data_IF_333541083965
#
_entry.id   IF_333541083965
#
_cell.length_a   1.000
_cell.length_b   1.000
_cell.length_c   1.000
_cell.angle_alpha   90.00
_cell.angle_beta   90.00
_cell.angle_gamma   90.00
#
_symmetry.space_group_name_H-M   'P 1'
#
loop_
_entity.id
_entity.type
_entity.pdbx_description
1 polymer ?
#
# COMPACT_ATOMS: atom_id res chain seq x y z
N UNK A 1 -26.16 16.10 8.91
CA UNK A 1 -26.16 14.81 8.37
C UNK A 1 -24.26 14.65 8.82
N UNK A 2 -24.53 13.62 10.23
CA UNK A 2 -22.52 13.35 10.49
C UNK A 2 -22.17 12.63 9.52
N UNK A 3 -20.94 13.76 9.01
CA UNK A 3 -19.77 13.01 8.33
C UNK A 3 -18.51 12.27 9.51
N UNK A 4 -19.24 11.20 10.17
CA UNK A 4 -18.25 10.20 10.36
C UNK A 4 -18.05 8.73 10.00
N UNK A 5 -17.38 8.60 9.34
CA UNK A 5 -16.73 7.20 9.10
C UNK A 5 -16.22 7.22 7.66
N UNK A 6 -15.02 8.13 7.17
CA UNK A 6 -14.44 7.75 6.60
C UNK A 6 -12.93 7.02 6.24
N UNK A 7 -13.44 5.85 7.38
CA UNK A 7 -12.35 5.41 8.37
C UNK A 7 -11.49 4.50 7.26
N UNK A 8 -10.13 4.92 7.58
CA UNK A 8 -9.15 4.53 7.00
C UNK A 8 -9.28 3.31 6.35
N UNK A 9 -8.99 3.00 5.16
CA UNK A 9 -9.64 1.44 4.63
C UNK A 9 -8.33 0.71 4.45
N UNK A 10 -7.67 -0.42 5.03
CA UNK A 10 -6.80 -1.23 4.76
C UNK A 10 -7.11 -2.41 3.92
N UNK A 11 -6.81 -2.82 2.84
CA UNK A 11 -7.15 -3.93 1.97
C UNK A 11 -5.96 -4.38 1.23
N UNK A 12 -5.79 -5.93 1.19
CA UNK A 12 -5.01 -6.87 0.31
C UNK A 12 -5.48 -7.05 -0.45
N UNK A 13 -4.66 -7.02 -2.23
CA UNK A 13 -5.46 -8.05 -3.43
C UNK A 13 -4.02 -8.13 -3.97
N UNK A 14 -4.35 -9.02 -5.04
CA UNK A 14 -3.42 -9.24 -6.18
C UNK A 14 -3.99 -8.84 -7.55
N UNK A 15 -2.80 -8.90 -8.18
CA UNK A 15 -2.55 -8.59 -9.26
C UNK A 15 -1.72 -9.50 -10.59
N UNK A 16 -2.28 -9.96 -11.40
CA UNK A 16 -1.36 -11.24 -12.38
C UNK A 16 -1.25 -9.98 -13.63
N UNK A 17 0.05 -10.01 -13.94
CA UNK A 17 0.78 -8.83 -15.28
C UNK A 17 1.57 -10.29 -15.89
N UNK A 18 1.50 -9.60 -16.98
CA UNK A 18 2.41 -10.71 -18.16
C UNK A 18 3.75 -9.32 -18.27
N UNK A 19 4.66 -9.99 -17.08
CA UNK A 19 6.32 -8.81 -17.37
C UNK A 19 6.85 -9.06 -19.03
N UNK A 20 7.46 -8.33 -19.72
CA UNK A 20 8.50 -8.85 -20.66
C UNK A 20 9.49 -8.44 -19.65
N UNK A 21 10.54 -9.69 -19.56
CA UNK A 21 11.90 -9.65 -19.11
C UNK A 21 12.91 -9.59 -20.37
N UNK A 22 13.99 -8.91 -19.83
CA UNK A 22 15.36 -8.62 -20.84
C UNK A 22 15.69 -9.65 -20.93
N UNK A 23 16.25 -10.80 -20.20
CA UNK A 23 17.00 -12.39 -20.33
C UNK A 23 15.61 -13.28 -19.86
N UNK A 24 15.01 -12.95 -19.58
CA UNK A 24 13.97 -14.45 -19.42
C UNK A 24 12.58 -14.67 -20.17
N UNK A 25 12.56 -13.88 -21.17
CA UNK A 25 10.78 -13.08 -21.96
C UNK A 25 9.90 -13.27 -21.20
N UNK A 26 8.97 -13.73 -21.55
CA UNK A 26 7.21 -12.86 -21.09
C UNK A 26 7.41 -14.00 -19.94
N UNK A 27 7.10 -13.08 -18.65
CA UNK A 27 7.30 -13.67 -17.23
C UNK A 27 5.75 -13.84 -16.66
N UNK A 28 4.62 -14.63 -16.67
CA UNK A 28 3.68 -14.38 -15.47
C UNK A 28 4.15 -13.71 -14.05
N UNK A 29 3.71 -12.88 -13.68
CA UNK A 29 3.67 -12.64 -12.24
C UNK A 29 2.79 -12.00 -11.52
N UNK A 30 2.67 -12.49 -10.54
CA UNK A 30 1.39 -12.28 -9.71
C UNK A 30 2.24 -11.40 -8.10
N UNK A 31 1.36 -10.44 -8.40
CA UNK A 31 1.83 -8.75 -7.74
C UNK A 31 1.24 -8.97 -6.60
N UNK A 32 1.53 -9.34 -5.15
CA UNK A 32 0.19 -8.86 -4.23
C UNK A 32 0.66 -7.35 -3.15
N UNK A 33 -0.56 -6.74 -3.33
CA UNK A 33 -0.29 -5.30 -2.86
C UNK A 33 -1.18 -5.27 -1.47
N UNK A 34 -0.88 -4.25 -0.28
CA UNK A 34 -1.87 -3.60 0.24
C UNK A 34 -1.71 -2.16 0.14
N UNK A 35 -3.09 -1.61 0.82
CA UNK A 35 -3.60 -0.19 0.13
C UNK A 35 -4.44 0.29 1.66
N UNK A 36 -4.09 1.20 2.32
CA UNK A 36 -4.32 1.92 3.40
C UNK A 36 -4.18 3.68 3.05
N UNK A 37 -5.51 4.07 3.30
CA UNK A 37 -5.66 5.40 3.13
C UNK A 37 -7.53 5.52 3.13
N UNK A 38 -7.65 6.79 3.07
CA UNK A 38 -9.25 7.21 2.46
C UNK A 38 -9.24 7.20 1.09
N UNK A 39 -10.40 6.30 0.85
CA UNK A 39 -11.21 6.16 -0.49
C UNK A 39 -10.63 6.78 -1.51
N UNK A 40 -11.49 8.08 -1.17
CA UNK A 40 -11.10 9.06 -2.41
C UNK A 40 -9.70 10.00 -2.16
N UNK A 41 -8.44 9.44 -1.63
CA UNK A 41 -7.56 9.81 -1.67
C UNK A 41 -6.36 9.43 -3.09
N UNK A 42 -5.67 10.13 -3.46
CA UNK A 42 -4.42 9.90 -4.54
C UNK A 42 -3.57 8.76 -4.15
N UNK A 43 -3.94 7.74 -5.26
CA UNK A 43 -3.24 6.64 -4.82
C UNK A 43 -1.78 6.99 -4.84
N UNK A 44 -0.60 6.39 -4.51
CA UNK A 44 0.75 6.32 -4.26
C UNK A 44 1.33 5.46 -3.76
N UNK A 45 2.12 5.07 -5.35
CA UNK A 45 2.41 3.11 -5.26
C UNK A 45 3.70 3.41 -4.84
N UNK A 46 4.30 2.90 -3.32
CA UNK A 46 5.39 2.86 -2.52
C UNK A 46 5.91 2.11 -3.56
N UNK A 47 7.27 1.91 -3.67
CA UNK A 47 8.47 0.62 -3.84
C UNK A 47 9.86 1.00 -2.61
N UNK A 48 10.16 -0.19 -2.13
CA UNK A 48 10.95 -0.04 -1.63
C UNK A 48 12.54 -1.35 -2.35
N UNK A 49 13.14 -0.90 -1.56
CA UNK A 49 14.01 -2.26 -1.82
C UNK A 49 14.09 -3.85 -1.68
N UNK A 50 15.02 -4.49 -2.06
CA UNK A 50 15.13 -6.06 -2.13
C UNK A 50 14.11 -6.68 -0.62
N UNK A 51 14.41 -6.10 0.50
CA UNK A 51 13.62 -6.76 1.45
C UNK A 51 12.65 -5.95 2.07
N UNK A 52 12.15 -4.60 0.97
CA UNK A 52 10.47 -4.77 1.29
C UNK A 52 8.98 -5.18 0.78
N UNK A 53 7.85 -5.19 1.60
CA UNK A 53 7.43 -5.85 0.65
C UNK A 53 5.68 -5.16 0.82
N UNK A 54 4.51 -5.64 0.61
CA UNK A 54 3.31 -4.70 0.76
C UNK A 54 3.19 -4.14 1.81
N UNK A 55 3.03 -4.59 2.82
CA UNK A 55 2.88 -4.30 4.69
C UNK A 55 3.54 -2.65 4.83
N UNK A 56 3.67 -1.02 4.58
CA UNK A 56 4.24 -0.28 4.86
C UNK A 56 4.43 0.01 6.25
N UNK A 57 3.02 -0.12 7.37
CA UNK A 57 2.47 0.67 8.80
C UNK A 57 2.15 -0.08 9.31
N UNK A 58 1.66 -0.40 10.46
CA UNK A 58 0.66 -0.90 11.20
C UNK A 58 -1.06 -0.51 10.78
N UNK A 59 -1.86 -0.94 10.82
CA UNK A 59 -3.39 -0.71 10.35
C UNK A 59 -4.07 -1.53 11.57
N UNK A 60 -5.57 -0.93 11.71
CA UNK A 60 -6.59 -1.88 12.70
C UNK A 60 -6.74 -3.27 11.91
N UNK A 61 -6.77 -3.52 10.63
CA UNK A 61 -6.79 -4.91 10.04
C UNK A 61 -5.39 -5.27 9.75
N UNK A 62 -4.33 -4.77 10.41
CA UNK A 62 -2.84 -5.10 10.14
C UNK A 62 -2.56 -4.75 10.43
N UNK A 63 -1.79 -5.22 12.69
CA UNK A 63 -1.50 -4.59 13.46
C UNK A 63 -0.09 -4.22 13.48
N UNK A 64 0.77 -5.47 13.02
CA UNK A 64 1.82 -5.79 12.44
C UNK A 64 2.91 -4.78 12.23
N UNK A 65 3.93 -4.61 12.70
CA UNK A 65 5.05 -3.48 12.25
C UNK A 65 5.41 -3.20 10.93
N UNK A 66 5.31 -2.41 10.13
CA UNK A 66 5.80 -2.26 8.82
C UNK A 66 6.89 -1.31 8.25
N UNK A 67 7.68 -1.88 7.46
CA UNK A 67 9.11 -1.74 7.26
C UNK A 67 9.43 -0.62 7.06
N UNK A 68 8.36 0.87 6.65
CA UNK A 68 8.72 2.07 6.75
C UNK A 68 7.36 2.90 8.22
N UNK A 69 7.07 2.12 8.91
CA UNK A 69 6.19 2.47 9.70
C UNK A 69 6.33 4.29 10.44
N UNK A 70 7.65 4.31 10.82
CA UNK A 70 7.79 5.35 11.03
C UNK A 70 7.58 6.81 10.29
N UNK A 71 7.31 6.60 8.83
CA UNK A 71 7.13 7.44 7.93
C UNK A 71 6.06 7.53 7.57
N UNK A 72 4.34 6.76 8.03
CA UNK A 72 3.56 6.53 7.98
C UNK A 72 3.13 6.91 8.97
N UNK A 73 1.85 7.99 9.13
CA UNK A 73 0.80 8.28 10.01
C UNK A 73 0.72 10.24 9.46
N UNK A 74 -0.02 10.53 10.77
CA UNK A 74 -1.03 11.95 10.72
C UNK A 74 -0.03 12.74 10.87
N UNK A 75 0.11 13.83 9.39
CA UNK A 75 0.93 14.81 9.14
C UNK A 75 2.50 14.36 9.11
N UNK A 76 2.89 12.87 8.57
CA UNK A 76 3.92 11.91 7.75
C UNK A 76 3.90 12.48 6.91
N UNK A 77 5.86 12.13 6.12
CA UNK A 77 5.82 12.31 4.50
C UNK A 77 4.49 11.20 3.87
N UNK A 78 4.25 9.79 4.69
CA UNK A 78 3.48 9.27 3.81
C UNK A 78 2.07 9.20 4.88
N UNK A 79 1.10 10.06 4.43
CA UNK A 79 -0.21 10.19 5.75
C UNK A 79 -1.38 9.38 5.12
N UNK A 80 -1.80 8.37 5.41
CA UNK A 80 -2.80 7.93 5.34
C UNK A 80 -4.50 8.69 5.03
N UNK A 81 -4.38 9.65 5.71
CA UNK A 81 -5.78 10.63 5.43
C UNK A 81 -5.42 11.50 4.42
N UNK A 82 -4.70 11.80 3.83
CA UNK A 82 -4.58 13.07 2.48
C UNK A 82 -4.09 11.72 1.42
N UNK A 83 -3.89 10.73 1.18
CA UNK A 83 -2.77 9.74 0.18
C UNK A 83 -3.38 8.10 0.80
N UNK A 84 -3.45 7.63 -0.41
CA UNK A 84 -3.78 6.16 -0.22
C UNK A 84 -2.77 5.67 -1.01
N UNK A 85 -2.17 4.90 0.28
CA UNK A 85 -0.23 4.07 0.28
C UNK A 85 -0.70 3.06 -0.11
#
# INVERSE_FOLDING_TARGET
PATTDDGLIAVRGELVIALPMRHAGMRELRLRYELIGAANAPVVFVAGGISAHRHLAASDLFPEKGWVDGLVGAGRALDPASRRL
#
